data_IF_418472338418
#
_entry.id   IF_418472338418
#
_cell.length_a   1.000
_cell.length_b   1.000
_cell.length_c   1.000
_cell.angle_alpha   90.00
_cell.angle_beta   90.00
_cell.angle_gamma   90.00
#
_symmetry.space_group_name_H-M   'P 1'
#
loop_
_entity.id
_entity.type
_entity.pdbx_description
1 polymer ?
#
# COMPACT_ATOMS: atom_id res chain seq x y z
N UNK A 1 -28.33 9.85 -10.53
CA UNK A 1 -26.97 10.11 -10.38
C UNK A 1 -26.23 8.68 -9.63
N UNK A 2 -25.65 7.79 -10.58
CA UNK A 2 -25.09 6.85 -10.04
C UNK A 2 -24.02 6.78 -9.71
N UNK A 3 -23.45 6.52 -8.05
CA UNK A 3 -22.15 6.35 -7.68
C UNK A 3 -21.39 5.03 -8.38
N UNK A 4 -19.83 6.48 -8.84
CA UNK A 4 -19.14 5.76 -9.31
C UNK A 4 -18.44 4.71 -9.04
N UNK A 5 -18.13 3.33 -9.52
CA UNK A 5 -18.14 1.85 -9.02
C UNK A 5 -16.47 2.62 -9.63
N UNK A 6 -15.68 1.57 -8.31
CA UNK A 6 -14.20 2.54 -8.56
C UNK A 6 -13.87 1.49 -9.37
N UNK A 7 -13.33 2.14 -10.67
CA UNK A 7 -12.41 1.84 -11.85
C UNK A 7 -11.47 1.01 -11.26
N UNK A 8 -11.08 -0.51 -11.83
CA UNK A 8 -10.60 -1.03 -11.68
C UNK A 8 -8.51 -1.00 -12.18
N UNK A 9 -8.34 -1.05 -11.55
CA UNK A 9 -6.76 -0.54 -11.75
C UNK A 9 -5.81 -1.82 -11.97
N UNK A 10 -4.84 -1.70 -12.96
CA UNK A 10 -3.74 -2.87 -13.50
C UNK A 10 -2.21 -2.32 -12.80
N UNK A 11 -1.83 -3.12 -11.51
CA UNK A 11 -0.37 -2.99 -11.27
C UNK A 11 0.63 -4.11 -11.82
N UNK A 12 1.55 -4.03 -12.35
CA UNK A 12 2.53 -5.53 -12.03
C UNK A 12 3.11 -6.01 -10.55
N UNK A 13 3.18 -7.14 -11.03
CA UNK A 13 2.77 -7.85 -9.49
C UNK A 13 4.30 -8.16 -8.88
N UNK A 14 5.42 -7.56 -9.59
CA UNK A 14 7.09 -7.75 -8.88
C UNK A 14 7.52 -6.17 -8.73
N UNK A 15 6.95 -5.36 -8.42
CA UNK A 15 7.52 -4.18 -8.10
C UNK A 15 7.84 -4.20 -6.59
N UNK A 16 8.62 -2.88 -6.31
CA UNK A 16 9.20 -2.38 -5.13
C UNK A 16 8.38 -2.16 -3.82
N UNK A 17 8.80 -2.94 -2.69
CA UNK A 17 7.95 -2.34 -1.83
C UNK A 17 7.24 -0.51 -1.88
N UNK A 18 8.55 0.36 -1.95
CA UNK A 18 8.37 1.67 -1.73
C UNK A 18 7.20 2.37 -2.72
N UNK A 19 7.58 1.33 -3.87
CA UNK A 19 6.80 2.01 -5.14
C UNK A 19 5.08 1.86 -4.66
N UNK A 20 5.09 0.47 -4.24
CA UNK A 20 3.68 0.26 -4.25
C UNK A 20 2.90 1.11 -2.71
N UNK A 21 4.00 1.49 -1.30
CA UNK A 21 3.14 1.90 -0.50
C UNK A 21 2.84 3.79 -0.54
N UNK A 22 4.06 3.62 -1.91
CA UNK A 22 3.82 5.24 -2.27
C UNK A 22 2.49 5.41 -3.39
N UNK A 23 1.85 4.67 -3.81
CA UNK A 23 0.73 4.74 -4.75
C UNK A 23 -0.22 4.38 -4.16
N UNK A 24 -0.17 3.39 -3.22
CA UNK A 24 -1.65 2.68 -2.68
C UNK A 24 -1.49 3.39 -1.23
N UNK A 25 -0.60 4.10 -0.59
CA UNK A 25 -0.65 4.76 0.57
C UNK A 25 -1.39 4.08 2.00
N UNK A 26 -0.84 2.61 2.27
CA UNK A 26 -1.48 1.72 2.93
C UNK A 26 -0.43 0.90 3.45
N UNK A 27 -0.61 0.35 5.02
CA UNK A 27 0.16 -0.86 5.43
C UNK A 27 -0.34 -1.47 5.89
N UNK A 28 -0.06 -2.83 5.76
CA UNK A 28 -0.54 -4.12 6.14
C UNK A 28 0.71 -4.05 7.97
N UNK A 29 -0.07 -4.08 8.79
CA UNK A 29 0.78 -4.36 9.73
C UNK A 29 1.40 -6.06 10.34
N UNK A 30 2.17 -6.65 10.82
CA UNK A 30 1.98 -7.99 11.09
C UNK A 30 1.05 -8.55 11.90
N UNK A 31 0.15 -8.15 12.59
CA UNK A 31 -0.93 -8.19 13.44
C UNK A 31 -2.41 -8.30 12.41
N UNK A 32 -2.40 -7.86 11.16
CA UNK A 32 -3.55 -7.90 10.37
C UNK A 32 -4.25 -6.81 10.10
N UNK A 33 -4.02 -5.38 10.82
CA UNK A 33 -4.17 -4.51 10.84
C UNK A 33 -3.98 -3.69 9.69
N UNK A 34 -5.23 -3.51 8.78
CA UNK A 34 -4.66 -2.16 7.86
C UNK A 34 -4.55 -1.08 8.01
N UNK A 35 -3.26 -0.11 8.04
CA UNK A 35 -3.05 0.99 8.64
C UNK A 35 -3.05 2.10 7.29
N UNK A 36 -3.43 3.54 7.12
CA UNK A 36 -3.06 4.47 6.22
C UNK A 36 -1.71 5.09 6.58
N UNK A 37 -0.84 5.54 5.56
CA UNK A 37 0.13 5.75 5.34
C UNK A 37 -0.21 7.73 5.50
N UNK A 38 0.65 8.36 5.83
CA UNK A 38 0.86 9.81 6.70
C UNK A 38 2.03 9.77 5.58
N UNK A 39 3.48 9.51 6.10
CA UNK A 39 4.12 9.97 5.20
C UNK A 39 5.55 8.58 4.68
N UNK A 40 5.85 8.69 4.10
CA UNK A 40 7.66 7.79 3.84
C UNK A 40 8.53 9.02 3.50
N UNK A 41 9.56 8.32 4.66
CA UNK A 41 11.18 9.18 4.33
C UNK A 41 11.73 8.26 4.12
N UNK A 42 12.68 8.46 2.71
CA UNK A 42 13.40 7.70 2.43
C UNK A 42 14.71 7.85 3.26
N UNK A 43 15.81 6.80 3.65
CA UNK A 43 16.71 6.92 4.57
C UNK A 43 17.50 5.83 3.86
N UNK A 44 18.33 6.44 2.66
CA UNK A 44 19.64 5.75 2.08
C UNK A 44 18.13 4.90 1.03
N UNK A 45 18.98 4.14 0.36
CA UNK A 45 18.37 3.48 -1.03
C UNK A 45 17.68 2.31 -0.63
N UNK A 46 17.48 1.23 0.53
CA UNK A 46 17.18 0.63 0.54
C UNK A 46 16.08 0.53 1.66
N UNK A 47 15.91 1.93 2.60
CA UNK A 47 15.62 1.68 3.70
C UNK A 47 14.78 3.04 4.09
N UNK A 48 13.01 3.13 4.85
CA UNK A 48 12.74 4.20 4.98
C UNK A 48 11.79 4.43 6.24
N UNK A 49 11.59 5.45 6.74
CA UNK A 49 10.95 5.78 7.99
C UNK A 49 9.51 5.92 7.47
N UNK A 50 8.41 5.02 7.71
CA UNK A 50 7.15 5.05 7.62
C UNK A 50 6.17 5.53 8.75
N UNK A 51 5.25 6.58 8.28
CA UNK A 51 4.70 7.21 9.84
C UNK A 51 3.11 7.09 8.97
N UNK A 52 2.45 6.71 10.01
CA UNK A 52 1.13 5.88 9.48
C UNK A 52 0.67 7.31 10.45
N UNK A 53 -1.34 7.52 9.96
CA UNK A 53 -2.16 8.52 10.49
C UNK A 53 -2.55 8.65 11.82
N UNK A 54 -2.21 7.29 12.38
CA UNK A 54 -2.49 6.82 13.75
C UNK A 54 -1.28 6.80 14.45
N UNK A 55 -0.05 7.61 13.66
CA UNK A 55 1.46 8.26 14.51
C UNK A 55 2.33 7.01 14.95
N UNK A 56 1.88 5.94 14.46
CA UNK A 56 2.77 4.50 14.51
C UNK A 56 3.81 5.03 13.76
N UNK A 57 5.43 5.29 13.71
CA UNK A 57 6.26 5.70 13.29
C UNK A 57 7.34 3.56 13.36
N UNK A 58 7.70 3.39 11.98
CA UNK A 58 8.97 2.35 12.06
C UNK A 58 9.61 2.25 10.57
N UNK A 59 10.80 1.59 10.81
CA UNK A 59 11.50 1.59 9.54
C UNK A 59 11.44 0.40 9.02
N UNK A 60 11.71 0.26 7.58
CA UNK A 60 11.46 -0.52 6.73
C UNK A 60 12.56 -0.55 5.06
N UNK A 61 12.41 -2.09 4.93
CA UNK A 61 13.18 -1.98 4.17
C UNK A 61 12.50 -2.32 2.59
N UNK A 62 13.19 -1.97 1.73
CA UNK A 62 12.78 -2.06 0.14
C UNK A 62 12.68 -3.67 -0.11
N UNK A 63 11.75 -3.91 -0.61
CA UNK A 63 11.53 -5.49 -0.77
C UNK A 63 10.29 -5.93 -1.93
N UNK A 64 10.54 -6.42 -2.83
CA UNK A 64 9.57 -6.66 -3.83
C UNK A 64 9.27 -8.12 -2.85
N UNK A 65 9.71 -8.64 -2.23
CA UNK A 65 9.93 -10.13 -1.37
C UNK A 65 9.07 -10.26 -0.14
N UNK A 66 8.94 -8.92 0.50
CA UNK A 66 8.96 -8.79 1.75
C UNK A 66 7.72 -9.07 1.74
N UNK A 67 6.72 -9.44 3.59
CA UNK A 67 5.46 -9.72 3.97
C UNK A 67 4.45 -8.93 3.38
N UNK A 68 4.81 -7.72 3.81
CA UNK A 68 4.34 -6.67 3.48
C UNK A 68 3.80 -6.58 1.80
N UNK A 69 5.10 -6.52 1.26
CA UNK A 69 4.70 -6.53 -0.22
C UNK A 69 3.92 -7.48 -1.06
N UNK A 70 3.58 -8.62 0.05
CA UNK A 70 3.15 -9.71 -0.46
C UNK A 70 1.63 -9.78 0.21
N UNK A 71 1.63 -9.58 1.53
CA UNK A 71 0.06 -8.94 1.87
C UNK A 71 -0.62 -7.48 1.14
N UNK A 72 -0.17 -6.60 0.34
CA UNK A 72 -0.34 -5.61 -0.29
C UNK A 72 -1.04 -6.28 -1.58
N UNK A 73 -0.19 -6.77 -1.93
CA UNK A 73 -0.51 -8.05 -3.44
C UNK A 73 -1.83 -8.54 -3.27
N UNK A 74 -1.59 -9.62 -2.60
CA UNK A 74 -3.05 -10.49 -2.29
C UNK A 74 -4.34 -10.06 -1.28
N UNK A 75 -3.72 -8.73 -0.62
CA UNK A 75 -4.87 -7.98 0.30
C UNK A 75 -5.28 -8.55 1.39
N UNK A 76 -4.02 -9.25 1.77
CA UNK A 76 -4.29 -9.93 3.13
C UNK A 76 -4.05 -8.80 4.59
N UNK A 77 -5.27 -8.82 5.12
CA UNK A 77 -5.32 -7.84 6.25
C UNK A 77 -6.85 -8.39 6.85
N UNK A 78 -6.83 -8.50 8.56
CA UNK A 78 -8.32 -9.08 8.98
C UNK A 78 -8.95 -7.23 9.42
N UNK A 79 -8.43 -6.98 9.53
CA UNK A 79 -9.43 -5.49 9.99
C UNK A 79 -8.46 -4.04 9.67
N UNK A 80 -9.14 -2.76 9.35
CA UNK A 80 -9.13 -1.42 9.62
C UNK A 80 -8.94 -0.78 10.75
N UNK A 81 -7.23 -0.26 10.78
CA UNK A 81 -7.03 0.76 12.11
C UNK A 81 -8.07 1.50 12.48
N UNK A 82 -8.79 1.65 13.57
CA UNK A 82 -10.14 2.57 13.41
C UNK A 82 -9.34 3.90 13.64
N UNK A 83 -7.93 4.41 14.21
CA UNK A 83 -7.54 5.68 14.53
C UNK A 83 -6.76 6.17 13.26
N UNK A 84 -6.63 5.20 12.02
CA UNK A 84 -6.73 5.59 10.70
C UNK A 84 -7.77 6.11 10.33
N UNK A 85 -8.51 6.22 10.53
CA UNK A 85 -9.96 6.73 9.75
C UNK A 85 -9.80 6.76 8.14
N UNK A 86 -9.58 5.84 7.84
CA UNK A 86 -9.19 5.36 6.51
C UNK A 86 -10.67 5.57 5.63
N UNK A 87 -10.99 6.55 4.42
CA UNK A 87 -12.14 6.55 4.14
C UNK A 87 -12.58 5.54 3.10
N UNK A 88 -13.84 4.88 3.18
CA UNK A 88 -13.93 3.76 2.32
C UNK A 88 -14.03 4.20 0.92
N UNK A 89 -13.84 5.10 -0.21
CA UNK A 89 -13.30 4.77 -1.49
C UNK A 89 -12.39 4.50 -1.35
N UNK A 90 -11.27 4.68 -0.28
CA UNK A 90 -10.05 4.47 -0.50
C UNK A 90 -10.00 3.11 -0.20
N UNK A 91 -10.42 2.50 0.64
CA UNK A 91 -10.94 0.71 0.74
C UNK A 91 -11.30 -0.05 -0.56
N UNK A 92 -12.53 0.81 -0.88
CA UNK A 92 -12.96 0.36 -2.34
C UNK A 92 -11.79 0.34 -3.78
N UNK A 93 -10.96 1.32 -3.47
CA UNK A 93 -9.87 1.53 -5.04
C UNK A 93 -8.93 0.76 -4.13
N UNK A 94 -8.32 -0.08 -3.16
CA UNK A 94 -7.79 -1.15 -2.85
C UNK A 94 -8.25 -1.74 -3.16
N UNK A 95 -9.33 -2.03 -3.05
CA UNK A 95 -9.73 -3.79 -3.25
C UNK A 95 -10.34 -3.57 -4.58
N UNK A 96 -10.67 -2.82 -5.66
CA UNK A 96 -10.78 -2.71 -6.98
C UNK A 96 -9.49 -3.36 -7.79
N UNK A 97 -8.36 -2.97 -7.26
CA UNK A 97 -6.92 -2.56 -7.74
C UNK A 97 -6.50 -4.11 -7.98
N UNK A 98 -6.26 -4.41 -9.08
CA UNK A 98 -5.72 -5.93 -9.27
C UNK A 98 -4.20 -5.93 -9.69
N UNK A 99 -3.57 -7.10 -9.41
CA UNK A 99 -2.02 -7.50 -9.62
C UNK A 99 -1.59 -8.19 -10.46
N UNK A 100 -1.22 -8.24 -12.07
CA UNK A 100 -0.63 -9.43 -13.24
C UNK A 100 0.88 -8.89 -13.60
N UNK A 101 1.54 -9.88 -13.58
CA UNK A 101 2.44 -10.21 -14.45
C UNK A 101 3.16 -9.51 -15.45
N UNK A 102 2.43 -9.61 -16.63
CA UNK A 102 2.48 -8.65 -18.14
C UNK A 102 1.80 -7.67 -18.43
N UNK A 103 0.66 -7.12 -17.26
CA UNK A 103 0.40 -6.09 -17.76
C UNK A 103 0.44 -4.74 -16.06
N UNK A 104 0.10 -3.37 -16.80
CA UNK A 104 -0.21 -3.00 -16.10
C UNK A 104 1.17 -1.78 -15.63
N UNK A 105 1.09 -0.77 -14.62
CA UNK A 105 1.98 0.25 -15.06
C UNK A 105 3.35 -0.13 -14.61
N UNK A 106 4.19 0.11 -14.94
CA UNK A 106 5.69 0.16 -13.74
C UNK A 106 5.17 1.60 -13.22
N UNK A 107 5.33 1.20 -11.50
CA UNK A 107 4.82 2.05 -10.50
C UNK A 107 6.32 2.59 -10.55
N UNK A 108 6.64 3.20 -11.13
CA UNK A 108 7.59 4.21 -11.46
C UNK A 108 7.99 5.12 -9.69
N UNK A 109 8.40 4.53 -8.51
CA UNK A 109 8.69 5.08 -7.66
C UNK A 109 9.04 6.64 -7.57
N UNK A 110 8.03 7.49 -7.05
CA UNK A 110 8.52 9.02 -7.06
C UNK A 110 9.75 8.78 -6.29
N UNK A 111 10.45 10.03 -6.89
CA UNK A 111 12.09 10.14 -6.14
C UNK A 111 11.66 10.88 -4.53
#
# INVERSE_FOLDING_TARGET
MSKDKPEVRYYRKRVELFALIDKIKLWPSRAGVLHGIKAVEARGEDRARLTTHCNLVFIVGNSRNSRAARWLRNKWFREVCPRCAIPEWKLAKFDATRFRRGYGSTLEGGR
#
